data_IF_373237022580
#
_entry.id   IF_373237022580
#
_cell.length_a   1.000
_cell.length_b   1.000
_cell.length_c   1.000
_cell.angle_alpha   90.00
_cell.angle_beta   90.00
_cell.angle_gamma   90.00
#
_symmetry.space_group_name_H-M   'P 1'
#
loop_
_entity.id
_entity.type
_entity.pdbx_description
1 polymer ?
#
# COMPACT_ATOMS: atom_id res chain seq x y z
N UNK A 1 6.41 -12.95 -0.20
CA UNK A 1 5.97 -12.92 -1.71
C UNK A 1 4.84 -12.51 -1.62
N UNK A 2 3.83 -12.53 -0.79
CA UNK A 2 2.14 -12.43 -1.21
C UNK A 2 1.96 -10.67 -1.28
N UNK A 3 2.73 -10.14 -0.74
CA UNK A 3 1.96 -8.90 -0.23
C UNK A 3 1.92 -7.91 -1.85
N UNK A 4 2.97 -8.01 -2.11
CA UNK A 4 2.36 -7.30 -3.98
C UNK A 4 1.78 -7.71 -4.59
N UNK A 5 1.61 -9.14 -4.48
CA UNK A 5 0.47 -9.41 -5.58
C UNK A 5 -0.64 -9.19 -5.04
N UNK A 6 -1.18 -9.12 -3.91
CA UNK A 6 -2.02 -8.57 -3.62
C UNK A 6 -2.73 -7.35 -3.83
N UNK A 7 -1.69 -6.17 -3.94
CA UNK A 7 -1.45 -5.04 -4.28
C UNK A 7 -2.21 -5.22 -5.74
N UNK A 8 -1.49 -5.83 -6.87
CA UNK A 8 -1.61 -5.80 -7.78
C UNK A 8 -3.04 -6.88 -8.38
N UNK A 9 -3.89 -7.43 -7.11
CA UNK A 9 -4.82 -8.55 -7.36
C UNK A 9 -6.14 -7.06 -6.99
N UNK A 10 -6.10 -6.19 -5.86
CA UNK A 10 -7.52 -5.74 -5.38
C UNK A 10 -7.25 -3.88 -5.60
N UNK A 11 -6.04 -3.49 -6.29
CA UNK A 11 -6.20 -2.46 -6.91
C UNK A 11 -6.07 -2.51 -8.35
N UNK A 12 -6.71 -0.89 -9.09
CA UNK A 12 -6.74 -1.12 -10.16
C UNK A 12 -5.44 -0.25 -10.73
N UNK A 13 -5.51 -0.60 -11.92
CA UNK A 13 -4.12 -0.21 -12.96
C UNK A 13 -2.47 0.07 -11.78
N UNK A 14 -2.28 -1.34 -11.15
CA UNK A 14 -1.57 -1.20 -10.73
C UNK A 14 -0.03 -0.92 -11.47
N UNK A 15 1.19 0.32 -10.85
CA UNK A 15 2.07 0.42 -11.32
C UNK A 15 3.10 0.35 -10.61
N UNK A 16 4.94 -0.02 -11.06
CA UNK A 16 5.37 0.27 -10.39
C UNK A 16 6.97 0.36 -10.86
N UNK A 17 7.60 1.63 -10.54
CA UNK A 17 8.25 2.15 -10.96
C UNK A 17 9.97 2.17 -9.53
N UNK A 18 10.94 1.39 -10.47
CA UNK A 18 12.43 1.36 -10.26
C UNK A 18 12.76 2.70 -9.90
N UNK A 19 13.13 2.96 -9.05
CA UNK A 19 14.02 4.73 -8.69
C UNK A 19 15.67 3.71 -8.35
N UNK A 20 16.03 2.92 -7.96
CA UNK A 20 17.42 2.85 -7.80
C UNK A 20 17.00 1.18 -6.91
N UNK A 21 18.39 0.72 -6.98
CA UNK A 21 18.91 -0.84 -6.94
C UNK A 21 20.48 -0.81 -6.60
N UNK A 22 20.52 -0.79 -4.87
CA UNK A 22 22.20 -0.68 -4.59
C UNK A 22 22.10 -1.96 -3.50
N UNK A 23 23.49 -2.49 -3.46
CA UNK A 23 23.71 -3.49 -2.70
C UNK A 23 24.30 -2.79 -1.21
N UNK A 24 23.37 -2.78 -0.36
CA UNK A 24 23.87 -2.19 0.53
C UNK A 24 24.90 -3.18 2.03
N UNK A 25 24.50 -4.44 1.81
CA UNK A 25 25.80 -4.83 1.78
C UNK A 25 25.80 -6.53 1.67
N UNK A 26 26.91 -7.16 1.58
CA UNK A 26 26.85 -7.93 0.96
C UNK A 26 25.37 -9.38 1.04
N UNK A 27 25.18 -9.21 -0.24
CA UNK A 27 23.89 -10.48 -0.30
C UNK A 27 22.94 -9.87 -0.06
N UNK A 28 22.94 -8.20 0.37
CA UNK A 28 21.74 -7.49 0.41
C UNK A 28 21.31 -6.91 -0.48
N UNK A 29 20.69 -6.82 -1.46
CA UNK A 29 20.31 -5.74 -2.54
C UNK A 29 19.00 -4.73 -2.19
N UNK A 30 18.81 -3.40 -1.92
CA UNK A 30 17.88 -2.59 -1.47
C UNK A 30 17.58 -2.23 -2.90
N UNK A 31 15.99 -1.91 -2.98
CA UNK A 31 15.74 -1.03 -4.21
C UNK A 31 14.41 -0.15 -3.74
N UNK A 32 14.72 1.21 -3.44
CA UNK A 32 13.29 2.31 -4.12
C UNK A 32 12.78 1.74 -5.15
N UNK A 33 11.43 2.60 -4.85
CA UNK A 33 10.46 2.11 -6.47
C UNK A 33 9.00 3.16 -5.57
N UNK A 34 8.38 3.76 -6.94
CA UNK A 34 7.17 4.12 -6.97
C UNK A 34 6.08 3.18 -7.20
N UNK A 35 5.40 2.91 -5.73
CA UNK A 35 4.24 2.43 -6.63
C UNK A 35 2.96 2.94 -6.86
N UNK A 36 2.34 3.22 -8.06
CA UNK A 36 0.80 3.32 -7.68
C UNK A 36 0.14 2.88 -8.67
N UNK A 37 -1.63 2.92 -7.44
CA UNK A 37 -2.30 2.04 -7.13
C UNK A 37 -3.77 3.05 -7.26
N UNK A 38 -4.85 2.75 -8.41
CA UNK A 38 -6.06 3.30 -8.15
C UNK A 38 -6.90 2.44 -7.13
N UNK A 39 -7.49 3.37 -6.27
CA UNK A 39 -8.63 2.84 -5.27
C UNK A 39 -9.86 2.05 -6.00
N UNK A 40 -10.48 1.30 -6.18
CA UNK A 40 -11.58 0.71 -6.90
C UNK A 40 -12.25 0.17 -5.55
N UNK A 41 -13.18 -0.33 -6.54
CA UNK A 41 -14.61 -0.63 -5.61
C UNK A 41 -14.08 -2.24 -5.01
N UNK A 42 -13.53 -3.07 -5.76
CA UNK A 42 -12.55 -4.48 -5.17
C UNK A 42 -11.67 -4.00 -4.15
N UNK A 43 -10.71 -2.57 -4.07
CA UNK A 43 -10.31 -2.04 -2.95
C UNK A 43 -10.70 -2.18 -1.74
N UNK A 44 -11.50 -1.26 -1.94
CA UNK A 44 -12.77 -0.96 -1.19
C UNK A 44 -13.39 -1.87 -0.04
N UNK A 45 -13.57 -2.97 -0.60
CA UNK A 45 -14.37 -4.61 -0.32
C UNK A 45 -12.94 -5.81 0.10
N UNK A 46 -12.13 -4.80 -0.36
CA UNK A 46 -10.61 -6.50 0.20
C UNK A 46 -9.69 -5.42 0.92
N UNK A 47 -9.43 -4.23 0.41
CA UNK A 47 -8.27 -4.06 1.60
C UNK A 47 -9.06 -2.54 2.47
N UNK A 48 -9.91 -2.33 2.49
CA UNK A 48 -10.51 -1.12 3.78
C UNK A 48 -12.05 -1.77 4.13
N UNK A 49 -12.23 -2.99 3.85
CA UNK A 49 -13.67 -3.48 4.32
C UNK A 49 -14.56 -2.51 4.91
N UNK A 50 -13.93 -2.30 6.46
CA UNK A 50 -14.14 -1.23 7.40
C UNK A 50 -14.81 0.30 7.45
N UNK A 51 -14.55 0.44 6.00
CA UNK A 51 -15.30 2.03 5.93
C UNK A 51 -16.48 2.05 4.86
N UNK A 52 -16.82 0.80 4.67
CA UNK A 52 -18.10 -0.05 4.11
C UNK A 52 -19.15 -0.34 5.15
N UNK A 53 -18.52 -0.69 6.18
CA UNK A 53 -19.64 -1.09 7.77
C UNK A 53 -19.95 -0.04 8.89
N UNK A 54 -19.20 1.17 8.13
CA UNK A 54 -18.74 2.24 9.55
C UNK A 54 -20.44 3.06 10.04
N UNK A 55 -20.65 2.56 11.19
CA UNK A 55 -22.03 3.04 11.54
C UNK A 55 -22.20 4.51 10.73
N UNK A 56 -23.22 4.18 10.07
CA UNK A 56 -23.61 5.40 9.94
C UNK A 56 -24.59 6.39 10.96
N UNK A 57 -24.11 7.39 11.59
CA UNK A 57 -24.76 8.31 12.24
C UNK A 57 -25.13 9.08 11.86
N UNK A 58 -27.15 10.02 12.17
CA UNK A 58 -27.29 11.01 11.11
C UNK A 58 -27.38 12.09 10.96
N UNK A 59 -26.08 12.52 11.88
CA UNK A 59 -25.49 13.41 12.01
C UNK A 59 -23.83 14.00 11.40
N UNK A 60 -23.39 13.13 10.64
CA UNK A 60 -22.23 12.41 9.68
C UNK A 60 -22.20 13.38 8.84
N UNK A 61 -22.06 14.49 8.72
CA UNK A 61 -21.72 15.38 7.85
C UNK A 61 -20.83 15.24 6.72
N UNK A 62 -19.69 14.61 7.82
CA UNK A 62 -18.41 14.15 6.48
C UNK A 62 -18.37 13.16 5.29
N UNK A 63 -18.37 13.72 4.49
CA UNK A 63 -18.08 12.38 3.56
C UNK A 63 -17.27 11.08 3.79
N UNK A 64 -18.20 10.06 3.48
CA UNK A 64 -17.68 8.70 3.58
C UNK A 64 -16.37 8.88 2.98
N UNK A 65 -15.78 8.42 3.62
CA UNK A 65 -13.59 8.34 3.52
C UNK A 65 -13.61 7.42 2.50
N UNK A 66 -14.41 6.10 2.59
CA UNK A 66 -14.56 5.50 1.27
C UNK A 66 -15.23 5.98 -0.37
N UNK A 67 -16.15 6.49 0.00
CA UNK A 67 -15.98 7.81 -1.52
C UNK A 67 -15.23 8.61 -1.51
N UNK A 68 -13.93 9.12 -0.70
CA UNK A 68 -13.56 9.97 -0.67
C UNK A 68 -12.37 9.63 -1.50
N UNK A 69 -11.95 8.59 -1.14
CA UNK A 69 -10.78 7.35 -1.43
C UNK A 69 -11.37 6.74 -3.15
N UNK A 70 -12.28 6.22 -3.20
CA UNK A 70 -12.88 5.53 -4.69
C UNK A 70 -12.42 6.78 -5.18
N UNK A 71 -11.66 5.78 -6.48
CA UNK A 71 -11.04 6.41 -7.97
C UNK A 71 -9.77 7.68 -7.52
N UNK A 72 -9.48 7.51 -6.40
CA UNK A 72 -8.18 8.14 -6.24
C UNK A 72 -6.73 7.24 -6.72
N UNK A 73 -5.69 8.23 -7.37
CA UNK A 73 -4.65 7.31 -7.72
C UNK A 73 -3.71 7.47 -5.93
N UNK A 74 -3.55 6.77 -5.85
CA UNK A 74 -2.16 6.49 -4.16
C UNK A 74 -1.05 6.38 -5.39
N UNK A 75 0.20 6.75 -4.64
CA UNK A 75 1.36 7.34 -5.20
C UNK A 75 2.49 6.34 -3.98
N UNK A 76 2.90 5.50 -3.64
CA UNK A 76 3.39 5.08 -2.21
C UNK A 76 5.09 5.07 -3.13
N UNK A 77 6.22 5.72 -2.12
CA UNK A 77 6.81 5.09 -2.02
C UNK A 77 7.19 3.57 -1.15
N UNK A 78 8.03 2.93 -1.99
CA UNK A 78 8.05 1.90 -1.87
C UNK A 78 9.39 0.93 -1.54
N UNK A 79 10.14 0.37 -0.62
CA UNK A 79 11.39 -0.14 -0.20
C UNK A 79 11.14 -1.88 -0.91
N UNK A 80 11.94 -2.77 -1.43
CA UNK A 80 12.41 -3.54 -1.79
C UNK A 80 13.69 -4.40 -1.42
N UNK A 81 14.00 -5.32 -0.35
CA UNK A 81 14.90 -5.99 0.19
C UNK A 81 15.33 -7.41 -0.29
N UNK A 82 15.73 -7.93 -1.12
CA UNK A 82 16.25 -9.10 -1.69
C UNK A 82 17.34 -9.69 -0.82
N UNK A 83 17.20 -10.04 0.36
CA UNK A 83 18.52 -11.32 0.25
C UNK A 83 18.45 -12.31 -0.24
N UNK A 84 19.69 -12.90 -0.74
CA UNK A 84 20.44 -13.52 -1.23
C UNK A 84 20.89 -15.03 -0.81
N UNK A 85 21.00 -16.02 -1.09
CA UNK A 85 21.41 -16.94 -0.11
C UNK A 85 23.61 -17.21 -1.17
N UNK A 86 23.75 -17.24 0.11
CA UNK A 86 25.50 -17.30 -0.18
C UNK A 86 25.77 -18.42 -1.23
N UNK A 87 25.30 -19.25 -1.00
CA UNK A 87 25.69 -20.71 -1.57
C UNK A 87 25.00 -21.02 -3.10
N UNK A 88 23.68 -20.67 -3.38
CA UNK A 88 23.09 -20.23 -4.85
C UNK A 88 22.91 -19.43 -5.23
N UNK A 89 23.59 -18.49 -4.71
CA UNK A 89 23.08 -16.80 -5.23
C UNK A 89 21.48 -16.60 -5.57
N UNK A 90 21.09 -17.42 -5.06
CA UNK A 90 19.63 -16.91 -5.30
C UNK A 90 18.75 -16.11 -4.23
N UNK A 91 17.66 -15.54 -4.41
CA UNK A 91 16.86 -14.57 -3.42
C UNK A 91 16.51 -15.91 -2.44
N UNK A 92 16.59 -15.56 -1.37
CA UNK A 92 16.16 -16.40 -0.26
C UNK A 92 14.71 -16.05 -0.03
N UNK A 93 14.65 -14.65 0.55
CA UNK A 93 13.51 -13.74 1.19
C UNK A 93 13.44 -12.74 0.45
N UNK A 94 12.20 -11.79 0.00
CA UNK A 94 11.76 -10.44 -0.86
C UNK A 94 11.06 -9.72 0.48
N UNK A 95 11.98 -8.99 1.21
CA UNK A 95 11.12 -7.86 2.04
C UNK A 95 10.47 -6.92 1.04
N UNK A 96 9.34 -6.26 1.81
CA UNK A 96 8.50 -5.05 1.13
C UNK A 96 8.05 -4.42 2.06
N UNK A 97 8.46 -2.94 2.26
CA UNK A 97 7.79 -2.13 2.79
C UNK A 97 6.98 -0.72 2.17
N UNK A 98 5.91 -0.42 2.30
CA UNK A 98 5.35 0.77 1.74
C UNK A 98 4.73 1.88 2.32
N UNK A 99 4.96 2.76 1.90
CA UNK A 99 4.66 4.22 3.04
C UNK A 99 2.90 4.57 2.46
N UNK A 100 1.91 3.91 3.23
CA UNK A 100 0.45 4.10 3.32
C UNK A 100 0.52 5.22 3.85
N UNK A 101 1.08 5.93 5.14
CA UNK A 101 0.83 7.07 5.60
C UNK A 101 0.83 8.23 5.08
N UNK A 102 2.36 8.18 3.84
CA UNK A 102 2.69 9.18 3.13
C UNK A 102 1.70 9.35 2.11
N UNK A 103 1.49 8.29 1.41
CA UNK A 103 0.20 8.15 0.44
C UNK A 103 -0.92 8.65 1.12
N UNK A 104 -1.56 7.97 1.66
CA UNK A 104 -3.23 8.49 1.85
C UNK A 104 -2.95 10.04 2.51
N UNK A 105 -1.48 10.29 3.17
CA UNK A 105 -1.82 11.69 4.00
C UNK A 105 -1.93 12.90 3.04
N UNK A 106 -1.66 12.82 1.55
CA UNK A 106 -1.71 13.58 0.11
C UNK A 106 -3.19 13.46 -0.07
N UNK A 107 -3.59 12.84 0.09
CA UNK A 107 -5.04 12.56 -0.51
C UNK A 107 -6.30 12.91 0.60
N UNK A 108 -5.67 12.08 1.49
CA UNK A 108 -6.70 12.34 2.83
C UNK A 108 -6.72 14.12 3.60
N UNK A 109 -5.50 14.81 3.39
CA UNK A 109 -5.03 16.30 3.70
C UNK A 109 -4.79 16.09 5.25
N UNK A 110 -5.63 15.15 5.87
CA UNK A 110 -4.95 14.92 7.27
C UNK A 110 -4.42 13.38 8.41
N UNK A 111 -3.96 13.43 9.18
CA UNK A 111 -3.36 12.07 9.69
C UNK A 111 -5.03 11.81 10.17
N UNK A 112 -6.03 12.33 11.01
CA UNK A 112 -6.70 11.63 11.85
C UNK A 112 -7.53 10.97 10.71
N UNK A 113 -8.09 11.48 9.32
CA UNK A 113 -8.58 10.59 8.34
C UNK A 113 -7.47 9.77 7.82
N UNK A 114 -6.48 9.46 8.04
CA UNK A 114 -5.26 8.37 7.65
C UNK A 114 -5.04 7.25 8.51
N UNK A 115 -5.52 7.82 10.02
CA UNK A 115 -5.87 6.55 11.31
C UNK A 115 -6.64 6.11 10.77
N UNK A 116 -8.05 6.74 10.43
CA UNK A 116 -9.59 5.89 10.05
C UNK A 116 -9.19 5.39 9.54
N UNK A 117 -8.80 5.58 7.93
CA UNK A 117 -8.39 4.50 7.32
C UNK A 117 -7.72 3.11 7.13
N UNK A 118 -6.79 3.50 8.08
CA UNK A 118 -5.46 2.45 8.49
C UNK A 118 -6.05 1.95 9.32
N UNK A 119 -6.89 1.54 10.23
CA UNK A 119 -7.42 1.02 11.26
C UNK A 119 -8.39 0.59 10.81
N UNK A 120 -8.37 -1.37 11.33
CA UNK A 120 -9.07 -1.97 10.54
C UNK A 120 -8.72 -2.65 8.67
N UNK A 121 -7.77 -1.98 7.60
CA UNK A 121 -7.27 -2.11 6.88
C UNK A 121 -6.32 -3.13 6.60
N UNK A 122 -6.55 -4.07 5.53
CA UNK A 122 -5.85 -5.29 5.11
C UNK A 122 -5.00 -5.02 3.79
N UNK A 123 -3.92 -4.37 4.39
CA UNK A 123 -2.47 -3.62 3.86
C UNK A 123 -1.31 -4.42 4.02
N UNK A 124 -1.48 -5.14 5.23
CA UNK A 124 0.05 -5.37 5.84
C UNK A 124 -0.30 -6.82 6.85
N UNK A 125 -0.30 -8.17 6.65
CA UNK A 125 0.38 -9.29 7.40
C UNK A 125 1.51 -9.19 8.18
#
# INVERSE_FOLDING_TARGET
MIQLLRYFLYFDDPRIHLEQAVETTLGIVTATAILELTVSVSTLCSVFPQLLNAPRSQHDTQPLLAKHLLGKRLQCDVSLSFIFDEKSGRVSRLEISVDWVGALLVVLGNLKNVTTVLDGAVISG
#
